data_IF_486412840411
#
_entry.id   IF_486412840411
#
_cell.length_a   1.000
_cell.length_b   1.000
_cell.length_c   1.000
_cell.angle_alpha   90.00
_cell.angle_beta   90.00
_cell.angle_gamma   90.00
#
_symmetry.space_group_name_H-M   'P 1'
#
loop_
_entity.id
_entity.type
_entity.pdbx_description
1 polymer ?
#
# COMPACT_ATOMS: atom_id res chain seq x y z
N UNK A 1 2.80 -17.56 11.17
CA UNK A 1 3.01 -16.49 9.63
C UNK A 1 4.36 -15.83 9.06
N UNK A 2 4.83 -15.71 8.12
CA UNK A 2 6.07 -14.98 8.11
C UNK A 2 5.19 -13.52 7.90
N UNK A 3 6.07 -12.55 8.56
CA UNK A 3 6.02 -11.15 8.14
C UNK A 3 6.91 -10.47 7.38
N UNK A 4 6.44 -8.96 6.38
CA UNK A 4 7.00 -8.13 5.71
C UNK A 4 7.03 -6.79 6.16
N UNK A 5 7.86 -6.03 6.22
CA UNK A 5 8.05 -4.54 6.03
C UNK A 5 7.20 -4.04 5.28
N UNK A 6 6.64 -2.89 5.41
CA UNK A 6 5.52 -2.09 4.35
C UNK A 6 5.23 -0.69 4.93
N UNK A 7 5.05 0.05 3.73
CA UNK A 7 5.15 1.40 3.77
C UNK A 7 4.15 1.90 3.51
N UNK A 8 2.95 2.53 4.71
CA UNK A 8 1.69 2.29 4.34
C UNK A 8 1.30 4.01 4.84
N UNK A 9 0.00 4.50 3.93
CA UNK A 9 -0.72 5.76 5.01
C UNK A 9 -2.24 5.23 4.63
N UNK A 10 -2.30 5.03 6.24
CA UNK A 10 -3.88 5.12 6.72
C UNK A 10 -4.78 6.04 6.01
N UNK A 11 -4.60 7.24 5.95
CA UNK A 11 -5.90 8.02 5.16
C UNK A 11 -4.77 9.36 4.14
N UNK A 12 -5.76 9.55 3.24
CA UNK A 12 -5.19 10.72 2.20
C UNK A 12 -4.67 11.96 2.95
N UNK A 13 -3.28 12.23 2.69
CA UNK A 13 -2.61 13.26 2.94
C UNK A 13 -2.09 12.97 4.41
N UNK A 14 -2.15 11.90 5.16
CA UNK A 14 -1.02 10.80 6.34
C UNK A 14 0.07 10.40 5.89
N UNK A 15 0.77 10.78 6.94
CA UNK A 15 2.03 10.10 7.17
C UNK A 15 2.57 9.33 6.54
N UNK A 16 3.60 8.65 6.07
CA UNK A 16 4.11 7.53 5.58
C UNK A 16 4.39 6.75 6.85
N UNK A 17 3.93 5.62 7.02
CA UNK A 17 4.21 4.63 8.06
C UNK A 17 4.95 3.62 8.24
N UNK A 18 6.23 3.00 8.70
CA UNK A 18 6.36 1.67 8.17
C UNK A 18 6.07 0.75 9.16
N UNK A 19 5.41 -0.45 8.91
CA UNK A 19 4.61 -1.13 9.26
C UNK A 19 4.79 -2.77 8.91
N UNK A 20 4.41 -3.87 9.80
CA UNK A 20 4.43 -5.01 10.00
C UNK A 20 3.71 -5.91 8.97
N UNK A 21 3.21 -6.47 8.06
CA UNK A 21 2.15 -6.82 7.36
C UNK A 21 2.67 -8.52 7.49
N UNK A 22 1.49 -9.36 7.76
CA UNK A 22 1.58 -11.18 6.89
C UNK A 22 2.13 -11.10 5.63
N UNK A 23 2.98 -11.86 5.48
CA UNK A 23 3.19 -12.14 3.84
C UNK A 23 1.96 -12.84 3.47
N UNK A 24 1.23 -12.49 2.00
CA UNK A 24 0.04 -12.99 1.57
C UNK A 24 0.49 -14.23 0.52
N UNK A 25 -0.44 -14.97 0.90
CA UNK A 25 -0.47 -16.44 -0.26
C UNK A 25 -0.53 -15.89 -1.52
N UNK A 26 0.25 -16.35 -2.64
CA UNK A 26 -0.35 -15.90 -4.26
C UNK A 26 -1.76 -16.69 -4.51
N UNK A 27 -2.40 -15.98 -4.99
CA UNK A 27 -3.57 -17.17 -5.92
C UNK A 27 -3.64 -17.74 -7.20
N UNK A 28 -4.09 -18.28 -7.59
CA UNK A 28 -4.52 -18.76 -9.12
C UNK A 28 -4.29 -17.71 -10.17
N UNK A 29 -2.92 -17.52 -10.50
CA UNK A 29 -2.31 -16.81 -11.71
C UNK A 29 -1.89 -15.42 -11.22
N UNK A 30 -1.08 -15.56 -9.95
CA UNK A 30 -0.24 -14.56 -9.14
C UNK A 30 0.86 -15.31 -8.88
N UNK A 31 1.98 -14.00 -8.61
CA UNK A 31 3.20 -14.74 -8.29
C UNK A 31 3.76 -13.33 -6.87
N UNK A 32 4.41 -14.48 -5.93
CA UNK A 32 4.83 -13.17 -5.33
C UNK A 32 6.25 -13.14 -5.18
N UNK A 33 6.27 -11.74 -5.33
CA UNK A 33 7.85 -11.05 -5.31
C UNK A 33 8.59 -10.37 -4.13
N UNK A 34 9.44 -10.74 -3.76
CA UNK A 34 10.73 -10.38 -2.73
C UNK A 34 11.39 -8.85 -3.44
N UNK A 35 10.55 -7.60 -2.91
CA UNK A 35 11.02 -6.65 -3.15
C UNK A 35 12.73 -6.24 -2.75
N UNK A 36 13.61 -5.86 -3.15
CA UNK A 36 15.22 -5.80 -2.93
C UNK A 36 14.96 -4.25 -2.19
N UNK A 37 14.67 -3.40 -3.50
CA UNK A 37 14.36 -1.60 -3.73
C UNK A 37 13.32 -1.20 -4.11
N UNK A 38 12.56 -0.42 -3.54
CA UNK A 38 11.71 -0.02 -4.50
C UNK A 38 12.10 2.24 -4.65
N UNK A 39 11.48 2.74 -5.80
CA UNK A 39 11.98 4.08 -6.62
C UNK A 39 10.35 4.50 -5.78
N UNK A 40 10.71 5.83 -5.27
CA UNK A 40 9.47 6.61 -5.43
C UNK A 40 9.42 8.10 -6.29
N UNK A 41 8.15 7.74 -7.07
CA UNK A 41 7.70 8.99 -8.36
C UNK A 41 6.87 9.87 -7.79
N UNK A 42 6.43 10.74 -8.95
CA UNK A 42 5.56 11.81 -8.42
C UNK A 42 3.95 11.57 -8.51
N UNK A 43 3.88 10.33 -8.98
CA UNK A 43 2.40 9.26 -8.57
C UNK A 43 2.39 9.07 -7.12
N UNK A 44 3.45 8.76 -6.78
CA UNK A 44 3.01 8.31 -5.34
C UNK A 44 2.98 9.27 -4.43
N UNK A 45 3.35 10.66 -4.94
CA UNK A 45 2.50 11.76 -4.19
C UNK A 45 1.30 12.02 -4.24
N UNK A 46 0.58 11.92 -5.54
CA UNK A 46 -0.60 12.25 -6.06
C UNK A 46 -1.33 11.06 -5.32
N UNK A 47 -1.41 10.28 -4.99
CA UNK A 47 -1.90 9.05 -4.58
C UNK A 47 -1.73 9.04 -3.01
N UNK A 48 -0.73 9.33 -2.31
CA UNK A 48 -0.35 9.37 -1.04
C UNK A 48 -1.74 11.42 -0.19
N UNK A 49 -1.78 12.08 -1.34
CA UNK A 49 -2.34 13.31 -1.23
C UNK A 49 -4.19 12.79 -0.89
N UNK A 50 -4.30 11.78 -1.69
CA UNK A 50 -6.25 11.25 -2.40
C UNK A 50 -6.58 12.20 -3.33
N UNK A 51 -5.37 12.64 -4.09
CA UNK A 51 -5.92 13.61 -5.16
C UNK A 51 -6.22 12.62 -6.28
N UNK A 52 -6.31 11.19 -6.17
CA UNK A 52 -7.02 10.55 -7.27
C UNK A 52 -8.67 10.21 -6.94
N UNK A 53 -8.93 10.35 -8.10
CA UNK A 53 -10.71 10.35 -8.33
C UNK A 53 -11.43 9.00 -7.37
N UNK A 54 -10.59 7.96 -7.82
CA UNK A 54 -11.12 6.54 -7.28
C UNK A 54 -10.53 6.85 -5.42
N UNK A 55 -9.51 7.33 -5.08
CA UNK A 55 -9.63 6.96 -4.00
C UNK A 55 -10.12 8.34 -2.61
N UNK A 56 -10.61 9.23 -2.97
CA UNK A 56 -11.61 10.19 -2.27
C UNK A 56 -12.90 10.07 -1.83
N UNK A 57 -13.19 8.18 -1.97
CA UNK A 57 -14.39 7.82 -1.12
C UNK A 57 -13.72 6.46 -0.52
N UNK A 58 -12.79 6.56 -0.20
CA UNK A 58 -11.79 5.34 0.47
C UNK A 58 -11.84 5.56 1.94
N UNK A 59 -12.80 6.24 2.50
CA UNK A 59 -12.98 6.36 3.86
C UNK A 59 -14.11 5.18 4.20
N UNK A 60 -14.71 4.59 3.01
CA UNK A 60 -15.57 3.23 3.16
C UNK A 60 -14.94 1.98 3.22
N UNK A 61 -13.44 1.69 3.24
CA UNK A 61 -12.71 0.49 2.59
C UNK A 61 -11.55 0.53 3.46
N UNK A 62 -11.45 0.45 4.75
CA UNK A 62 -10.29 0.10 5.75
C UNK A 62 -9.67 -1.23 5.74
N UNK A 63 -10.26 -2.24 4.35
CA UNK A 63 -10.03 -3.36 4.65
C UNK A 63 -9.62 -3.93 2.71
N UNK A 64 -9.06 -3.12 2.12
CA UNK A 64 -8.32 -4.43 0.68
C UNK A 64 -6.84 -3.66 1.19
N UNK A 65 -6.18 -4.82 0.88
CA UNK A 65 -4.60 -5.22 1.31
C UNK A 65 -4.85 -5.29 2.83
#
# INVERSE_FOLDING_TARGET
>A
MPMMRAVQISNPGGELELVQREIPEPKENEVLIKIEACGVCHGDAIVKEGSFPVLRNLNRKKSAY
#
